data_IF_942820896529
#
_entry.id   IF_942820896529
#
_cell.length_a   1.000
_cell.length_b   1.000
_cell.length_c   1.000
_cell.angle_alpha   90.00
_cell.angle_beta   90.00
_cell.angle_gamma   90.00
#
_symmetry.space_group_name_H-M   'P 1'
#
loop_
_entity.id
_entity.type
_entity.pdbx_description
1 polymer ?
#
# COMPACT_ATOMS: atom_id res chain seq x y z
N UNK A 1 1.54 1.24 10.21
CA UNK A 1 2.34 1.18 11.34
C UNK A 1 1.97 0.12 12.43
N UNK A 2 0.42 0.49 12.81
CA UNK A 2 -0.63 -0.01 13.79
C UNK A 2 -1.04 -1.60 13.65
N UNK A 3 -0.96 -1.98 12.05
CA UNK A 3 -0.96 -3.20 11.97
C UNK A 3 -0.30 -3.94 12.30
N UNK A 4 1.01 -4.07 12.26
CA UNK A 4 2.51 -5.11 12.37
C UNK A 4 1.84 -6.17 13.67
N UNK A 5 2.19 -6.87 13.71
CA UNK A 5 2.43 -7.55 15.13
C UNK A 5 3.49 -6.78 16.11
N UNK A 6 3.04 -6.85 17.39
CA UNK A 6 4.11 -6.36 18.17
C UNK A 6 5.23 -5.85 18.23
N UNK A 7 6.22 -7.45 17.92
CA UNK A 7 7.44 -8.22 18.20
C UNK A 7 7.66 -7.17 16.92
N UNK A 8 7.10 -7.01 15.67
CA UNK A 8 7.71 -6.25 14.43
C UNK A 8 7.60 -5.10 14.79
N UNK A 9 6.68 -4.53 14.82
CA UNK A 9 6.68 -2.69 15.43
C UNK A 9 7.78 -2.51 16.05
N UNK A 10 7.64 -3.30 17.34
CA UNK A 10 8.64 -2.32 18.07
C UNK A 10 10.19 -2.71 17.77
N UNK A 11 10.47 -3.36 16.69
CA UNK A 11 12.15 -3.54 16.31
C UNK A 11 11.86 -2.71 15.56
N UNK A 12 11.28 -2.08 14.64
CA UNK A 12 10.34 -1.06 13.65
C UNK A 12 10.93 0.23 14.46
N UNK A 13 9.87 0.36 15.05
CA UNK A 13 10.18 1.90 15.54
C UNK A 13 11.69 1.97 16.07
N UNK A 14 11.89 1.00 16.94
CA UNK A 14 13.12 1.58 17.21
C UNK A 14 14.57 1.69 16.40
N UNK A 15 14.02 0.86 14.96
CA UNK A 15 15.11 1.03 14.41
C UNK A 15 14.76 2.04 12.99
N UNK A 16 13.91 1.96 12.77
CA UNK A 16 13.22 3.10 11.17
C UNK A 16 13.36 4.63 12.00
N UNK A 17 12.85 4.67 13.16
CA UNK A 17 11.55 6.23 13.48
C UNK A 17 12.80 6.56 14.68
N UNK A 18 13.50 5.65 15.76
CA UNK A 18 14.28 6.41 17.13
C UNK A 18 15.87 6.49 16.36
N UNK A 19 15.85 5.67 15.16
CA UNK A 19 17.34 5.35 14.54
C UNK A 19 18.45 4.48 15.27
N UNK A 20 17.91 3.82 16.45
CA UNK A 20 19.11 2.97 17.09
C UNK A 20 19.74 1.90 16.37
N UNK A 21 20.83 1.08 16.62
CA UNK A 21 21.79 0.35 16.52
C UNK A 21 21.12 -0.71 16.30
N UNK A 22 21.54 -1.69 16.12
CA UNK A 22 20.83 -3.53 15.48
C UNK A 22 21.72 -4.04 17.21
N UNK A 23 22.78 -3.36 17.85
CA UNK A 23 23.31 -3.81 19.21
C UNK A 23 22.70 -3.18 20.21
N UNK A 24 22.16 -1.68 20.20
CA UNK A 24 21.50 -1.06 20.71
C UNK A 24 19.96 -1.70 20.95
N UNK A 25 19.55 -2.16 19.67
CA UNK A 25 18.15 -2.86 19.80
C UNK A 25 18.05 -3.73 20.41
N UNK A 26 19.08 -4.45 20.25
CA UNK A 26 19.18 -6.09 21.03
C UNK A 26 19.52 -6.04 22.40
N UNK A 27 19.87 -4.82 22.82
CA UNK A 27 20.41 -4.81 24.31
C UNK A 27 18.77 -3.94 24.86
N UNK A 28 18.23 -3.18 24.41
CA UNK A 28 17.00 -2.54 24.77
C UNK A 28 15.81 -3.73 24.30
N UNK A 29 15.85 -4.79 24.09
CA UNK A 29 14.43 -6.12 24.20
C UNK A 29 14.86 -7.01 24.49
N UNK A 30 16.26 -7.27 24.55
CA UNK A 30 16.97 -8.49 25.16
C UNK A 30 16.64 -9.75 24.26
N UNK A 31 17.02 -9.12 23.41
CA UNK A 31 17.36 -10.91 22.23
C UNK A 31 18.02 -10.66 21.36
N UNK A 32 18.44 -11.40 20.31
CA UNK A 32 19.51 -11.59 19.66
C UNK A 32 19.62 -10.70 18.57
N UNK A 33 21.24 -10.14 18.42
CA UNK A 33 20.59 -9.47 17.43
C UNK A 33 20.19 -10.17 15.51
N UNK A 34 20.73 -11.05 15.47
CA UNK A 34 20.03 -11.92 14.17
C UNK A 34 18.54 -11.57 14.37
N UNK A 35 18.15 -11.96 15.23
CA UNK A 35 16.57 -12.04 15.70
C UNK A 35 16.31 -10.54 15.55
N UNK A 36 16.60 -8.80 15.95
CA UNK A 36 16.44 -7.72 15.23
C UNK A 36 16.48 -7.94 13.61
N UNK A 37 17.72 -8.32 13.29
CA UNK A 37 17.86 -7.89 11.35
C UNK A 37 16.47 -8.41 11.06
N UNK A 38 16.24 -9.85 11.34
CA UNK A 38 15.13 -10.94 10.75
C UNK A 38 13.91 -10.08 11.32
N UNK A 39 13.85 -9.65 12.26
CA UNK A 39 12.36 -8.94 12.84
C UNK A 39 12.18 -8.00 11.77
N UNK A 40 13.43 -7.32 11.77
CA UNK A 40 13.36 -5.83 10.91
C UNK A 40 13.18 -6.12 9.38
N UNK A 41 13.95 -6.77 8.93
CA UNK A 41 13.28 -7.45 7.63
C UNK A 41 11.67 -7.73 7.64
N UNK A 42 11.54 -8.42 8.56
CA UNK A 42 10.20 -8.81 8.10
C UNK A 42 9.14 -7.59 8.47
N UNK A 43 9.27 -7.02 8.95
CA UNK A 43 8.35 -5.94 9.31
C UNK A 43 8.70 -4.82 8.58
N UNK A 44 9.84 -4.71 7.58
CA UNK A 44 9.39 -3.93 5.86
C UNK A 44 8.68 -4.43 5.57
N UNK A 45 9.25 -5.61 4.83
CA UNK A 45 7.73 -6.36 4.07
C UNK A 45 6.89 -6.39 4.37
N UNK A 46 6.23 -6.66 5.69
CA UNK A 46 4.65 -6.61 6.14
C UNK A 46 4.33 -5.30 5.30
N UNK A 47 4.71 -3.85 6.06
CA UNK A 47 4.54 -2.75 5.96
C UNK A 47 4.29 -2.40 4.26
N UNK A 48 5.53 -3.01 3.56
CA UNK A 48 5.61 -2.49 2.07
C UNK A 48 4.19 -3.16 1.05
N UNK A 49 3.72 -4.47 2.24
CA UNK A 49 2.57 -5.54 1.26
C UNK A 49 1.34 -4.81 1.88
N UNK A 50 1.44 -4.00 2.92
CA UNK A 50 -0.11 -3.54 3.26
C UNK A 50 -0.29 -2.43 2.00
N UNK A 51 1.05 -1.62 2.23
CA UNK A 51 0.65 -0.64 1.73
C UNK A 51 0.68 -0.68 0.21
N UNK A 52 0.89 -1.63 -0.24
CA UNK A 52 1.18 -1.77 -2.01
C UNK A 52 -0.61 -2.07 -1.97
N UNK A 53 -1.10 -2.93 -0.66
CA UNK A 53 -2.23 -3.50 -1.40
C UNK A 53 -3.49 -2.08 -1.33
N UNK A 54 -3.15 -1.17 -0.42
CA UNK A 54 -3.80 0.07 -0.31
C UNK A 54 -3.56 1.41 -1.76
N UNK A 55 -2.53 0.78 -2.38
CA UNK A 55 -2.17 1.85 -3.36
C UNK A 55 -2.82 1.35 -4.41
N UNK A 56 -3.12 -0.25 -4.72
CA UNK A 56 -3.75 -0.77 -5.84
C UNK A 56 -4.75 -0.47 -5.34
N UNK A 57 -5.98 -0.76 -4.74
CA UNK A 57 -7.18 -0.29 -4.56
C UNK A 57 -7.24 1.32 -4.84
N UNK A 58 -6.41 2.53 -4.50
CA UNK A 58 -6.68 3.49 -4.71
C UNK A 58 -6.46 3.67 -6.30
N UNK A 59 -5.64 3.24 -7.25
CA UNK A 59 -5.43 3.23 -8.43
C UNK A 59 -6.30 3.08 -9.22
N UNK A 60 -7.09 1.87 -8.58
CA UNK A 60 -8.23 1.24 -9.36
C UNK A 60 -9.54 2.19 -9.54
N UNK A 61 -9.96 3.18 -8.55
CA UNK A 61 -10.71 3.83 -8.17
C UNK A 61 -10.07 5.04 -9.06
N UNK A 62 -9.16 5.82 -8.26
CA UNK A 62 -8.63 7.03 -8.68
C UNK A 62 -8.60 7.64 -10.76
N UNK A 63 -7.95 6.12 -11.19
CA UNK A 63 -7.84 6.43 -12.80
C UNK A 63 -8.60 4.90 -13.38
N UNK A 64 -9.85 4.46 -12.60
CA UNK A 64 -10.66 3.31 -13.31
C UNK A 64 -10.97 4.21 -14.86
N UNK A 65 -11.29 3.42 -15.59
CA UNK A 65 -11.57 3.52 -17.26
C UNK A 65 -13.21 4.19 -16.93
N UNK A 66 -13.66 5.55 -17.27
CA UNK A 66 -14.92 5.68 -17.22
C UNK A 66 -15.90 5.58 -18.34
N UNK A 67 -15.74 3.52 -18.33
CA UNK A 67 -17.12 3.71 -19.62
C UNK A 67 -18.28 3.56 -19.77
N UNK A 68 -18.97 3.75 -18.68
CA UNK A 68 -19.91 4.43 -18.56
C UNK A 68 -20.50 5.91 -19.38
N UNK A 69 -19.55 6.47 -19.39
CA UNK A 69 -19.35 7.99 -19.62
C UNK A 69 -19.07 7.66 -20.88
N UNK A 70 -18.29 7.41 -21.68
CA UNK A 70 -18.43 7.06 -23.20
C UNK A 70 -19.40 6.25 -23.55
N UNK A 71 -19.83 5.64 -23.01
CA UNK A 71 -21.05 4.31 -23.41
C UNK A 71 -22.11 5.41 -24.06
N UNK A 72 -22.85 6.65 -22.96
CA UNK A 72 -23.30 7.38 -23.08
C UNK A 72 -23.30 8.50 -24.00
N UNK A 73 -22.05 8.71 -24.01
CA UNK A 73 -21.26 9.37 -25.01
C UNK A 73 -21.95 9.13 -26.80
N UNK A 74 -21.45 7.48 -26.60
CA UNK A 74 -21.59 7.50 -27.90
C UNK A 74 -23.08 6.87 -28.31
N UNK A 75 -23.83 6.43 -27.06
CA UNK A 75 -25.36 6.22 -27.36
C UNK A 75 -25.92 7.62 -27.84
N UNK A 76 -25.62 8.77 -27.63
CA UNK A 76 -25.79 9.98 -27.93
C UNK A 76 -25.84 10.49 -29.43
N UNK A 77 -24.75 10.23 -29.96
CA UNK A 77 -23.85 10.41 -30.86
C UNK A 77 -24.51 9.87 -32.02
N UNK A 78 -24.92 7.99 -31.70
CA UNK A 78 -25.73 7.42 -32.80
C UNK A 78 -26.72 7.84 -32.80
N UNK A 79 -27.96 8.25 -31.57
CA UNK A 79 -29.01 8.95 -31.90
C UNK A 79 -29.68 10.20 -32.95
N UNK A 80 -28.29 10.97 -32.78
CA UNK A 80 -28.87 12.14 -33.49
C UNK A 80 -27.98 11.55 -34.96
N UNK A 81 -27.41 11.00 -35.40
CA UNK A 81 -26.94 10.54 -36.32
C UNK A 81 -28.05 9.57 -37.03
N UNK A 82 -28.55 9.10 -36.46
CA UNK A 82 -30.31 8.09 -36.63
C UNK A 82 -31.26 9.04 -37.05
N UNK A 83 -31.37 10.39 -36.46
CA UNK A 83 -32.19 11.58 -36.47
C UNK A 83 -31.60 11.77 -37.61
N UNK A 84 -30.58 12.45 -38.20
CA UNK A 84 -30.06 13.18 -39.24
C UNK A 84 -30.04 12.19 -41.06
N UNK A 85 -30.46 10.59 -40.79
CA UNK A 85 -30.80 10.10 -41.98
C UNK A 85 -32.02 10.24 -42.58
N UNK A 86 -32.95 11.66 -42.24
CA UNK A 86 -34.56 11.81 -43.00
C UNK A 86 -34.50 12.79 -43.36
#
# INVERSE_FOLDING_TARGET
IDELPDAFRTVFVLRALEEFSVEETAAALGIPEATVRSRFFRARGLLREALSKEIDLAYGDAFAFAGARCDRIVAGVMAKLDENEI
#
